data_IF_579332610346
#
_entry.id   IF_579332610346
#
_cell.length_a   1.000
_cell.length_b   1.000
_cell.length_c   1.000
_cell.angle_alpha   90.00
_cell.angle_beta   90.00
_cell.angle_gamma   90.00
#
_symmetry.space_group_name_H-M   'P 1'
#
loop_
_entity.id
_entity.type
_entity.pdbx_description
1 polymer ?
#
# COMPACT_ATOMS: atom_id res chain seq x y z
N UNK A 1 -15.01 -5.36 -2.96
CA UNK A 1 -14.20 -4.07 -1.97
C UNK A 1 -13.10 -4.21 -2.15
N UNK A 2 -12.67 -3.16 -1.51
CA UNK A 2 -11.27 -2.66 -1.51
C UNK A 2 -10.69 -1.77 -0.24
N UNK A 3 -9.22 -1.76 -0.19
CA UNK A 3 -8.92 -1.65 1.08
C UNK A 3 -7.44 -0.14 0.66
N UNK A 4 -7.47 0.56 1.54
CA UNK A 4 -6.92 1.83 1.18
C UNK A 4 -5.94 1.62 1.75
N UNK A 5 -4.47 2.18 1.43
CA UNK A 5 -3.35 1.92 2.63
C UNK A 5 -2.29 3.29 2.40
N UNK A 6 -1.73 3.53 2.89
CA UNK A 6 -0.21 4.78 3.02
C UNK A 6 0.61 4.18 4.13
N UNK A 7 1.71 4.79 2.63
CA UNK A 7 2.81 3.81 3.35
C UNK A 7 3.68 5.15 2.77
N UNK A 8 4.92 5.00 3.55
CA UNK A 8 6.45 5.94 3.59
C UNK A 8 7.32 4.83 3.25
N UNK A 9 7.68 5.43 2.16
CA UNK A 9 9.03 4.19 1.66
C UNK A 9 10.66 5.15 1.91
N UNK A 10 11.61 4.61 2.23
CA UNK A 10 12.28 5.25 2.44
C UNK A 10 13.08 6.06 0.94
N UNK A 11 13.66 6.79 0.85
CA UNK A 11 14.32 7.32 -0.59
C UNK A 11 15.59 6.74 -0.93
N UNK A 12 15.86 5.81 -0.97
CA UNK A 12 16.72 4.57 -1.43
C UNK A 12 16.14 3.59 -2.53
N UNK A 13 17.11 3.58 -3.94
CA UNK A 13 17.07 2.12 -4.59
C UNK A 13 16.32 1.48 -4.39
N UNK A 14 14.95 0.98 -4.97
CA UNK A 14 14.26 -0.20 -4.99
C UNK A 14 13.76 -0.57 -3.79
N UNK A 15 13.15 0.76 -2.86
CA UNK A 15 12.21 0.37 -1.32
C UNK A 15 10.87 0.33 -1.88
N UNK A 16 10.57 1.25 -2.86
CA UNK A 16 9.25 1.23 -2.99
C UNK A 16 9.03 -0.34 -3.97
N UNK A 17 10.15 -0.77 -4.48
CA UNK A 17 9.79 -2.12 -5.58
C UNK A 17 9.73 -3.28 -4.35
N UNK A 18 10.38 -2.90 -3.45
CA UNK A 18 10.42 -4.36 -2.39
C UNK A 18 9.37 -3.94 -1.03
N UNK A 19 8.38 -2.37 -1.18
CA UNK A 19 7.48 -2.65 -0.86
C UNK A 19 6.13 -3.39 -1.25
N UNK A 20 5.88 -2.98 -2.58
CA UNK A 20 5.08 -3.33 -3.45
C UNK A 20 5.04 -4.58 -4.03
N UNK A 21 6.00 -5.56 -3.34
CA UNK A 21 6.34 -6.75 -3.94
C UNK A 21 5.29 -7.85 -3.03
N UNK A 22 5.84 -8.21 -1.80
CA UNK A 22 4.26 -8.66 -1.15
C UNK A 22 2.55 -8.70 -2.30
N UNK A 23 2.32 -7.66 -2.33
CA UNK A 23 0.91 -7.38 -3.28
C UNK A 23 0.81 -8.57 -4.54
N UNK A 24 1.43 -8.01 -5.32
CA UNK A 24 2.44 -9.20 -6.62
C UNK A 24 2.27 -10.55 -6.10
N UNK A 25 2.93 -10.97 -5.11
CA UNK A 25 3.06 -12.33 -4.88
C UNK A 25 2.13 -13.06 -4.34
N UNK A 26 0.94 -12.13 -3.97
CA UNK A 26 -0.44 -12.55 -3.06
C UNK A 26 -1.40 -12.53 -4.42
N UNK A 27 -0.89 -11.75 -5.58
CA UNK A 27 -1.97 -12.56 -6.66
C UNK A 27 -2.93 -10.94 -6.40
N UNK A 28 -2.54 -10.55 -5.66
CA UNK A 28 -3.57 -9.28 -5.43
C UNK A 28 -3.64 -8.20 -6.36
N UNK A 29 -4.61 -7.55 -6.97
CA UNK A 29 -4.50 -6.73 -8.13
C UNK A 29 -4.66 -5.18 -7.22
N UNK A 30 -3.58 -4.33 -7.44
CA UNK A 30 -3.90 -3.00 -7.44
C UNK A 30 -4.57 -1.93 -8.13
N UNK A 31 -5.17 -1.42 -7.79
CA UNK A 31 -6.39 -0.64 -8.41
C UNK A 31 -5.74 0.67 -8.86
N UNK A 32 -4.84 1.28 -7.62
CA UNK A 32 -4.60 2.39 -7.76
C UNK A 32 -2.91 2.64 -7.02
N UNK A 33 -2.40 3.71 -7.78
CA UNK A 33 -0.92 4.15 -7.01
C UNK A 33 -0.62 5.58 -7.37
N UNK A 34 -1.02 6.66 -5.99
CA UNK A 34 -0.43 7.62 -6.00
C UNK A 34 0.77 7.77 -5.08
N UNK A 35 1.82 8.76 -5.35
CA UNK A 35 2.38 9.57 -4.24
C UNK A 35 2.84 10.83 -4.75
N UNK A 36 2.99 11.09 -3.02
CA UNK A 36 3.00 12.58 -2.68
C UNK A 36 4.58 12.83 -2.15
N UNK A 37 5.52 13.53 -2.69
CA UNK A 37 6.29 13.71 -1.53
C UNK A 37 6.37 14.23 -0.37
N UNK A 38 7.04 13.69 0.65
CA UNK A 38 6.82 14.45 2.08
C UNK A 38 7.33 15.53 2.49
N UNK A 39 7.22 16.39 2.64
CA UNK A 39 7.06 18.00 2.70
C UNK A 39 8.00 18.23 4.33
N UNK A 40 8.25 17.10 5.41
CA UNK A 40 8.48 17.40 6.63
C UNK A 40 10.24 15.99 6.75
N UNK A 41 10.05 15.15 5.42
CA UNK A 41 10.98 14.60 5.22
C UNK A 41 11.70 14.87 3.86
N UNK A 42 12.72 14.82 3.84
CA UNK A 42 13.49 15.06 2.74
C UNK A 42 13.34 13.79 2.16
N UNK A 43 13.79 12.53 2.78
CA UNK A 43 14.17 11.61 2.11
C UNK A 43 13.41 10.60 2.20
N UNK A 44 12.07 10.57 2.13
CA UNK A 44 10.97 9.37 2.10
C UNK A 44 9.56 10.20 1.44
N UNK A 45 8.73 9.30 0.66
CA UNK A 45 7.69 9.58 -0.18
C UNK A 45 6.47 8.79 0.60
N UNK A 46 5.27 10.00 0.12
CA UNK A 46 4.15 8.90 0.71
C UNK A 46 3.37 8.20 -0.43
N UNK A 47 3.08 6.93 -0.20
CA UNK A 47 2.52 6.10 -1.18
C UNK A 47 0.86 6.09 -0.96
N UNK A 48 0.02 5.99 -1.75
CA UNK A 48 -0.90 5.74 -1.38
C UNK A 48 -1.79 4.93 -2.53
N UNK A 49 -1.87 3.66 -2.05
CA UNK A 49 -2.05 2.24 -2.89
C UNK A 49 -3.95 1.55 -2.56
N UNK A 50 -4.49 1.40 -3.44
CA UNK A 50 -6.20 1.31 -3.57
C UNK A 50 -5.71 -0.88 -3.89
N UNK A 51 -5.72 -1.52 -2.81
CA UNK A 51 -5.64 -2.91 -2.79
C UNK A 51 -7.10 -3.66 -3.16
N UNK A 52 -7.44 -4.21 -4.51
CA UNK A 52 -8.56 -5.33 -4.33
C UNK A 52 -8.73 -6.28 -2.98
N UNK A 53 -9.92 -6.34 -2.40
CA UNK A 53 -10.18 -6.95 -1.23
C UNK A 53 -10.33 -6.61 -0.13
N UNK A 54 -11.06 -6.68 0.75
CA UNK A 54 -11.51 -6.74 2.06
C UNK A 54 -10.53 -6.52 3.05
N UNK A 55 -10.29 -5.93 4.02
CA UNK A 55 -9.27 -5.89 4.91
C UNK A 55 -9.42 -6.77 6.15
N UNK A 56 -10.53 -7.51 6.24
CA UNK A 56 -10.82 -8.50 6.96
C UNK A 56 -10.27 -9.76 5.91
N UNK A 57 -9.94 -9.99 4.91
CA UNK A 57 -9.39 -11.00 4.13
C UNK A 57 -8.28 -11.14 4.54
N UNK A 58 -8.05 -12.45 5.15
CA UNK A 58 -6.69 -13.03 5.50
C UNK A 58 -5.36 -12.94 4.54
N UNK A 59 -5.69 -12.92 2.95
CA UNK A 59 -4.78 -12.46 2.29
C UNK A 59 -4.74 -10.85 2.42
N UNK A 60 -4.99 -10.43 2.42
CA UNK A 60 -4.80 -8.53 2.82
C UNK A 60 -4.53 -8.26 3.56
N UNK A 61 -4.89 -8.94 4.93
CA UNK A 61 -4.12 -8.74 5.92
C UNK A 61 -2.64 -9.50 6.28
N UNK A 62 -2.23 -10.52 5.47
CA UNK A 62 -0.55 -10.89 5.18
C UNK A 62 0.01 -9.98 4.80
N UNK A 63 -0.84 -9.97 3.72
CA UNK A 63 -0.08 -8.93 2.74
C UNK A 63 0.36 -7.68 3.08
N UNK A 64 -0.39 -6.58 3.71
CA UNK A 64 -0.42 -5.90 4.85
C UNK A 64 0.77 -5.65 5.54
N UNK A 65 0.58 -6.79 6.16
CA UNK A 65 2.01 -7.21 7.78
C UNK A 65 2.98 -7.20 6.89
N UNK A 66 3.18 -7.72 5.60
CA UNK A 66 4.54 -8.13 4.92
C UNK A 66 5.15 -6.46 4.40
N UNK A 67 4.07 -5.59 4.02
CA UNK A 67 4.30 -4.21 3.44
C UNK A 67 5.12 -3.45 4.66
N UNK A 68 4.03 -3.33 5.82
CA UNK A 68 4.09 -2.85 7.20
C UNK A 68 5.63 -3.15 7.49
N UNK A 69 6.37 -4.57 6.98
CA UNK A 69 7.35 -4.57 7.75
C UNK A 69 8.86 -4.43 6.66
N UNK A 70 8.67 -3.64 5.80
CA UNK A 70 9.11 -3.49 4.24
C UNK A 70 9.41 -1.89 4.47
N UNK A 71 8.48 -1.17 5.02
CA UNK A 71 8.44 0.21 4.88
C UNK A 71 8.46 1.26 6.31
N UNK A 72 9.02 2.49 6.06
CA UNK A 72 8.88 3.13 6.88
C UNK A 72 8.08 3.14 7.84
N UNK A 73 6.67 3.51 7.46
CA UNK A 73 5.33 3.80 8.07
C UNK A 73 4.56 3.14 7.04
N UNK A 74 3.46 2.39 7.79
CA UNK A 74 2.33 1.89 7.17
C UNK A 74 0.73 2.41 7.91
N UNK A 75 -0.45 2.47 7.20
CA UNK A 75 -1.91 3.04 8.11
C UNK A 75 -2.90 2.38 6.85
N UNK A 76 -3.75 1.25 7.42
CA UNK A 76 -4.96 1.58 6.60
C UNK A 76 -5.90 2.54 6.88
N UNK A 77 -6.31 3.00 5.23
CA UNK A 77 -7.28 4.23 5.61
C UNK A 77 -8.47 3.76 5.74
N UNK A 78 -8.95 2.43 5.43
CA UNK A 78 -10.65 1.95 5.22
C UNK A 78 -10.39 0.81 4.00
N UNK A 79 -11.65 0.84 4.38
CA UNK A 79 -12.10 -0.74 3.78
C UNK A 79 -13.51 -0.71 3.17
N UNK A 80 -13.20 -0.67 1.61
CA UNK A 80 -15.50 -0.18 1.39
C UNK A 80 -15.45 -0.74 0.52
N UNK A 81 -16.74 -1.23 -0.19
CA UNK A 81 -16.87 -1.83 -1.13
C UNK A 81 -16.52 -1.09 -2.50
N UNK A 82 -15.72 -1.88 -3.58
CA UNK A 82 -15.54 -0.72 -4.76
C UNK A 82 -16.25 -0.24 -5.76
N UNK A 83 -16.59 1.22 -6.11
CA UNK A 83 -17.05 1.67 -6.89
C UNK A 83 -17.31 1.32 -8.50
N UNK A 84 -18.51 1.11 -8.84
CA UNK A 84 -18.65 0.65 -10.44
C UNK A 84 -17.77 1.75 -11.04
N UNK A 85 -18.35 3.27 -10.19
CA UNK A 85 -18.14 4.37 -11.55
C UNK A 85 -16.25 5.01 -11.41
N UNK A 86 -15.62 4.01 -10.59
CA UNK A 86 -13.72 4.72 -10.60
C UNK A 86 -13.15 3.20 -11.22
#
# INVERSE_FOLDING_TARGET
DKTSVMFAAAHVPGALYKTLEPIAKSGINMLKLESRPSKHENWSYFFFVDLEGHIEDKKIQDTVSKMKELCLFLKILGSYPRSIDT
#
